data_IF_092523369729
#
_entry.id   IF_092523369729
#
_cell.length_a   1.000
_cell.length_b   1.000
_cell.length_c   1.000
_cell.angle_alpha   90.00
_cell.angle_beta   90.00
_cell.angle_gamma   90.00
#
_symmetry.space_group_name_H-M   'P 1'
#
loop_
_entity.id
_entity.type
_entity.pdbx_description
1 polymer ?
#
# COMPACT_ATOMS: atom_id res chain seq x y z
N UNK A 1 0.78 -20.60 -18.89
CA UNK A 1 0.42 -20.31 -16.64
C UNK A 1 0.25 -19.12 -16.37
N UNK A 2 -0.42 -18.78 -15.68
CA UNK A 2 -0.45 -17.88 -14.82
C UNK A 2 0.03 -18.14 -13.26
N UNK A 3 1.58 -16.83 -14.11
CA UNK A 3 2.23 -16.98 -11.87
C UNK A 3 1.50 -16.71 -11.29
N UNK A 4 1.48 -17.54 -10.19
CA UNK A 4 0.45 -16.96 -8.97
C UNK A 4 1.49 -17.14 -7.31
N UNK A 5 2.49 -17.45 -7.41
CA UNK A 5 3.65 -17.25 -6.67
C UNK A 5 4.50 -16.07 -6.68
N UNK A 6 4.45 -15.26 -5.88
CA UNK A 6 5.43 -13.79 -5.60
C UNK A 6 6.41 -13.95 -4.65
N UNK A 7 7.15 -13.02 -4.70
CA UNK A 7 7.97 -12.29 -3.92
C UNK A 7 8.11 -10.94 -3.43
N UNK A 8 8.11 -10.36 -2.31
CA UNK A 8 8.56 -8.78 -2.11
C UNK A 8 9.85 -8.91 -1.89
N UNK A 9 10.22 -7.64 -1.97
CA UNK A 9 11.57 -7.42 -1.42
C UNK A 9 12.06 -6.50 -0.40
N UNK A 10 12.72 -5.64 0.40
CA UNK A 10 12.72 -4.75 1.68
C UNK A 10 12.69 -3.63 0.49
N UNK A 11 12.41 -3.01 -0.83
CA UNK A 11 12.08 -1.94 -1.41
C UNK A 11 10.98 -2.05 -2.01
N UNK A 12 10.27 -2.81 -1.15
CA UNK A 12 9.06 -2.73 -1.66
C UNK A 12 8.95 -3.40 -3.40
N UNK A 13 9.76 -4.15 -4.06
CA UNK A 13 9.32 -4.51 -5.54
C UNK A 13 8.92 -5.94 -5.68
N UNK A 14 7.78 -6.69 -6.20
CA UNK A 14 7.42 -7.40 -6.27
C UNK A 14 7.79 -8.12 -7.79
N UNK A 15 8.03 -9.46 -7.41
CA UNK A 15 8.55 -10.48 -8.74
C UNK A 15 7.72 -11.69 -8.46
N UNK A 16 7.75 -11.95 -9.90
CA UNK A 16 7.17 -13.44 -9.90
C UNK A 16 7.80 -14.60 -9.38
N UNK A 17 7.56 -15.86 -9.14
CA UNK A 17 8.71 -16.70 -9.08
C UNK A 17 8.51 -18.23 -9.11
N UNK A 18 6.82 -18.31 -9.21
CA UNK A 18 6.18 -20.07 -9.39
C UNK A 18 5.16 -20.17 -9.71
N UNK A 19 4.31 -20.83 -10.18
CA UNK A 19 2.61 -21.00 -10.19
C UNK A 19 2.23 -21.75 -9.03
N UNK A 20 2.63 -21.20 -7.44
CA UNK A 20 1.99 -21.55 -6.30
C UNK A 20 0.64 -21.18 -6.26
N UNK A 21 -0.26 -22.03 -5.94
CA UNK A 21 -1.97 -21.72 -5.79
C UNK A 21 -2.93 -21.45 -6.83
N UNK A 22 -2.18 -21.92 -8.36
CA UNK A 22 -3.05 -22.49 -9.61
C UNK A 22 -3.78 -21.36 -9.57
N UNK A 23 -5.12 -21.77 -9.65
CA UNK A 23 -6.09 -20.98 -10.51
C UNK A 23 -6.91 -20.31 -9.10
N UNK A 24 -6.47 -20.70 -7.94
CA UNK A 24 -7.54 -20.14 -6.56
C UNK A 24 -6.95 -18.78 -5.90
N UNK A 25 -5.88 -18.49 -6.16
CA UNK A 25 -5.49 -17.37 -5.54
C UNK A 25 -3.88 -17.39 -5.72
N UNK A 26 -3.50 -16.30 -5.11
CA UNK A 26 -2.07 -15.92 -5.28
C UNK A 26 -0.85 -15.91 -4.36
N UNK A 27 0.15 -16.31 -4.04
CA UNK A 27 1.09 -16.53 -2.39
C UNK A 27 1.96 -14.93 -2.69
N UNK A 28 2.29 -14.14 -1.75
CA UNK A 28 3.15 -13.47 -1.77
C UNK A 28 4.35 -13.57 -0.91
N UNK A 29 5.44 -14.00 -0.98
CA UNK A 29 6.39 -14.39 -0.05
C UNK A 29 7.27 -13.20 0.49
N UNK A 30 8.14 -13.23 1.58
CA UNK A 30 9.22 -12.39 1.85
C UNK A 30 10.43 -12.58 1.14
N UNK A 31 10.91 -12.18 0.04
CA UNK A 31 12.03 -12.98 -0.63
C UNK A 31 13.38 -13.17 -0.07
N UNK A 32 13.57 -12.70 1.30
CA UNK A 32 15.07 -12.75 1.88
C UNK A 32 14.84 -14.42 2.11
N UNK A 33 13.78 -14.39 2.68
CA UNK A 33 12.86 -15.52 3.59
C UNK A 33 12.75 -16.75 2.72
N UNK A 34 12.10 -16.78 1.35
CA UNK A 34 12.03 -17.91 0.82
C UNK A 34 12.91 -18.53 -0.10
N UNK A 35 12.41 -20.21 0.22
CA UNK A 35 13.57 -21.13 -0.42
C UNK A 35 12.81 -21.96 -0.50
N UNK A 36 13.51 -23.39 -1.46
CA UNK A 36 12.60 -24.54 -1.32
C UNK A 36 12.02 -25.11 0.00
N UNK A 37 12.38 -24.75 1.02
CA UNK A 37 12.23 -25.76 2.26
C UNK A 37 10.86 -24.49 2.67
N UNK A 38 10.70 -23.00 2.62
CA UNK A 38 9.85 -22.64 2.98
C UNK A 38 8.57 -22.28 2.16
N UNK A 39 8.94 -22.74 0.98
CA UNK A 39 7.80 -23.26 -0.18
C UNK A 39 6.39 -24.00 0.40
N UNK A 40 5.23 -23.13 0.51
CA UNK A 40 4.19 -23.96 1.43
C UNK A 40 3.90 -23.29 2.83
N UNK A 41 4.93 -22.66 3.25
CA UNK A 41 4.72 -22.16 4.52
C UNK A 41 4.06 -20.23 4.55
N UNK A 42 2.79 -20.22 4.50
CA UNK A 42 1.66 -19.63 3.75
C UNK A 42 0.78 -19.56 4.53
N UNK A 43 -0.11 -18.53 4.81
CA UNK A 43 -1.21 -18.38 5.58
C UNK A 43 -2.38 -16.83 5.05
N UNK A 44 -3.01 -16.68 5.64
CA UNK A 44 -3.61 -15.51 5.40
C UNK A 44 -3.56 -14.23 6.36
N UNK A 45 -2.91 -15.01 7.46
CA UNK A 45 -2.90 -13.63 8.67
C UNK A 45 -1.19 -12.84 8.37
N UNK A 46 -0.19 -13.27 7.20
CA UNK A 46 0.59 -12.93 7.08
C UNK A 46 1.80 -12.48 8.04
N UNK A 47 1.69 -13.74 9.18
CA UNK A 47 2.78 -14.33 10.31
C UNK A 47 4.14 -15.08 9.73
N UNK A 48 3.34 -15.85 8.45
CA UNK A 48 4.31 -16.67 7.96
C UNK A 48 5.62 -16.30 6.85
N UNK A 49 5.92 -16.88 6.21
CA UNK A 49 7.10 -17.25 5.16
C UNK A 49 6.69 -15.81 4.21
N UNK A 50 5.27 -16.46 3.41
CA UNK A 50 4.67 -15.63 2.92
C UNK A 50 3.09 -15.57 3.73
N UNK A 51 2.41 -15.26 2.39
CA UNK A 51 1.00 -14.49 2.61
C UNK A 51 0.06 -14.92 1.60
N UNK A 52 -1.31 -16.08 1.38
CA UNK A 52 -2.33 -16.17 0.58
C UNK A 52 -2.88 -15.02 1.24
N UNK A 53 -2.80 -14.67 -0.96
CA UNK A 53 -3.55 -13.59 -1.07
C UNK A 53 -4.81 -13.69 -2.32
N UNK A 54 -6.01 -13.26 -2.50
CA UNK A 54 -7.31 -13.21 -3.29
C UNK A 54 -6.34 -13.05 -5.18
N UNK A 55 -7.09 -13.92 -6.03
CA UNK A 55 -6.17 -14.14 -7.12
C UNK A 55 -6.79 -12.90 -7.69
N UNK A 56 -5.22 -12.13 -8.41
CA UNK A 56 -6.06 -10.63 -9.35
C UNK A 56 -5.99 -9.78 -8.37
N UNK A 57 -4.72 -9.55 -7.01
CA UNK A 57 -4.45 -8.50 -6.66
C UNK A 57 -2.76 -8.22 -7.49
N UNK A 58 -2.05 -9.03 -7.57
CA UNK A 58 -1.37 -8.70 -8.46
C UNK A 58 -0.84 -9.08 -9.92
N UNK A 59 -1.61 -7.92 -10.47
CA UNK A 59 -2.01 -8.96 -12.11
C UNK A 59 -1.33 -7.75 -13.17
N UNK A 60 -0.19 -7.44 -12.46
CA UNK A 60 0.83 -6.62 -13.21
C UNK A 60 1.73 -7.24 -14.47
N UNK A 61 1.95 -6.58 -15.41
CA UNK A 61 2.77 -6.88 -16.83
C UNK A 61 4.28 -7.01 -16.25
N UNK A 62 4.79 -5.30 -15.57
CA UNK A 62 5.65 -5.18 -14.91
C UNK A 62 6.75 -6.01 -14.28
N UNK A 63 7.73 -6.09 -15.02
CA UNK A 63 8.74 -7.51 -14.33
C UNK A 63 8.80 -6.93 -12.89
N UNK A 64 8.86 -5.59 -12.20
CA UNK A 64 9.49 -5.52 -10.88
C UNK A 64 8.51 -5.06 -10.02
N UNK A 65 7.01 -4.88 -9.96
CA UNK A 65 6.31 -4.63 -9.17
C UNK A 65 5.19 -5.28 -9.18
N UNK A 66 4.63 -5.69 -10.24
CA UNK A 66 3.33 -6.59 -10.30
C UNK A 66 2.08 -5.83 -10.39
N UNK A 67 2.08 -4.58 -10.28
CA UNK A 67 0.72 -3.79 -10.02
C UNK A 67 0.42 -3.23 -11.88
N UNK A 68 -1.04 -3.60 -11.88
CA UNK A 68 -1.89 -2.69 -13.01
C UNK A 68 -2.25 -1.23 -12.65
N UNK A 69 -1.64 -1.06 -11.69
CA UNK A 69 -1.90 0.50 -11.58
C UNK A 69 -0.78 1.51 -11.33
N UNK A 70 -0.64 1.99 -12.11
CA UNK A 70 1.46 2.54 -12.47
C UNK A 70 1.10 4.22 -12.30
N UNK A 71 1.44 4.91 -11.98
CA UNK A 71 1.60 6.24 -11.53
C UNK A 71 3.52 6.81 -12.07
N UNK A 72 3.68 7.33 -12.73
CA UNK A 72 4.96 7.99 -13.29
C UNK A 72 4.78 9.60 -12.94
N UNK A 73 6.12 10.74 -12.35
CA UNK A 73 5.79 11.50 -12.34
C UNK A 73 7.39 11.56 -12.14
N UNK A 74 7.86 13.76 -12.24
CA UNK A 74 8.47 14.24 -12.22
C UNK A 74 8.71 15.21 -10.46
N UNK A 75 9.72 14.95 -10.02
CA UNK A 75 10.17 15.69 -8.77
C UNK A 75 10.37 16.86 -9.20
N UNK A 76 10.08 18.07 -8.60
CA UNK A 76 10.41 19.53 -8.75
C UNK A 76 10.98 19.86 -7.49
N UNK A 77 12.06 20.56 -7.46
CA UNK A 77 12.51 21.55 -6.55
C UNK A 77 11.64 22.13 -5.52
N UNK A 78 11.76 22.93 -4.30
CA UNK A 78 11.36 24.21 -3.16
C UNK A 78 10.39 24.60 -4.90
N UNK A 79 11.79 25.84 -5.45
CA UNK A 79 11.72 26.72 -6.49
C UNK A 79 10.93 26.29 -7.82
N UNK A 80 10.45 25.09 -7.98
CA UNK A 80 9.66 24.81 -8.90
C UNK A 80 10.33 24.00 -10.13
N UNK A 81 11.53 24.07 -10.27
CA UNK A 81 12.37 23.45 -11.04
C UNK A 81 12.19 22.13 -10.95
N UNK A 82 12.40 21.16 -12.71
CA UNK A 82 12.67 20.11 -12.83
C UNK A 82 13.67 19.40 -11.80
N UNK A 83 13.94 18.53 -11.28
CA UNK A 83 15.04 17.70 -10.54
C UNK A 83 15.17 16.49 -11.41
N UNK A 84 14.62 16.38 -12.42
CA UNK A 84 15.14 15.28 -13.32
C UNK A 84 14.70 13.72 -12.97
N UNK A 85 14.61 13.76 -11.31
CA UNK A 85 13.73 12.47 -10.60
C UNK A 85 12.81 11.88 -11.13
N UNK A 86 12.63 10.99 -11.65
CA UNK A 86 11.11 9.78 -11.98
C UNK A 86 10.71 9.01 -10.46
N UNK A 87 9.77 9.22 -9.80
CA UNK A 87 9.32 8.77 -9.31
C UNK A 87 7.82 7.98 -9.91
N UNK A 88 7.88 6.56 -9.33
CA UNK A 88 6.90 5.73 -9.50
C UNK A 88 5.87 5.47 -8.36
N UNK A 89 4.60 5.18 -8.43
CA UNK A 89 3.79 4.94 -7.29
C UNK A 89 3.31 3.67 -7.92
N UNK A 90 3.00 2.30 -7.34
CA UNK A 90 2.33 0.96 -7.68
C UNK A 90 1.18 1.23 -6.84
N UNK A 91 -0.01 0.64 -7.26
CA UNK A 91 -1.19 0.20 -6.40
C UNK A 91 -1.87 -1.24 -6.64
N UNK A 92 -2.97 -1.54 -6.14
CA UNK A 92 -3.75 -2.95 -5.66
C UNK A 92 -4.82 -2.31 -5.34
N UNK A 93 -5.54 -2.90 -5.93
CA UNK A 93 -6.83 -2.87 -5.34
C UNK A 93 -7.55 -4.24 -4.54
N UNK A 94 -7.55 -3.98 -3.50
CA UNK A 94 -7.87 -5.17 -2.84
C UNK A 94 -10.00 -5.05 -2.03
N UNK A 95 -10.04 -6.08 -2.31
CA UNK A 95 -11.70 -6.06 -2.28
C UNK A 95 -12.24 -6.38 -1.23
N UNK A 96 -11.60 -6.86 -0.14
CA UNK A 96 -11.74 -7.36 1.44
C UNK A 96 -10.86 -6.83 1.99
N UNK A 97 -11.15 -6.56 2.68
CA UNK A 97 -11.20 -5.18 4.21
C UNK A 97 -9.98 -5.77 5.16
N UNK A 98 -10.29 -6.91 5.77
CA UNK A 98 -9.70 -7.94 6.50
C UNK A 98 -8.15 -8.32 6.06
N UNK A 99 -8.14 -9.21 4.37
CA UNK A 99 -7.60 -8.85 3.96
C UNK A 99 -6.43 -7.70 3.56
N UNK A 100 -7.05 -6.90 3.19
CA UNK A 100 -5.82 -5.66 3.09
C UNK A 100 -5.19 -5.62 3.96
N UNK A 101 -5.51 -5.58 5.18
CA UNK A 101 -5.34 -5.36 6.78
C UNK A 101 -3.90 -6.33 6.95
N UNK A 102 -4.22 -7.98 6.58
CA UNK A 102 -3.33 -8.74 6.75
C UNK A 102 -2.20 -8.61 5.78
N UNK A 103 -2.72 -7.76 4.62
CA UNK A 103 -1.55 -7.33 3.76
C UNK A 103 -0.62 -6.66 3.92
N UNK A 104 -1.20 -5.46 4.56
CA UNK A 104 -0.61 -4.05 5.34
C UNK A 104 -0.29 -4.92 6.51
N UNK A 105 -0.37 -5.57 6.96
CA UNK A 105 0.54 -6.49 8.60
C UNK A 105 1.95 -6.99 7.59
N UNK A 106 1.70 -7.81 6.79
CA UNK A 106 2.83 -8.22 5.84
C UNK A 106 4.11 -7.70 5.56
N UNK A 107 3.72 -6.82 4.89
CA UNK A 107 4.28 -5.46 4.48
C UNK A 107 4.91 -4.84 5.53
N UNK A 108 4.63 -4.51 6.22
CA UNK A 108 5.01 -3.75 7.76
C UNK A 108 6.36 -4.40 7.97
N UNK A 109 6.29 -5.64 7.92
CA UNK A 109 7.15 -7.08 8.76
C UNK A 109 7.81 -7.01 7.85
N UNK A 110 8.35 -7.01 6.30
CA UNK A 110 8.96 -7.46 5.27
C UNK A 110 9.59 -6.69 4.59
N UNK A 111 9.41 -5.37 4.58
CA UNK A 111 9.67 -4.19 3.68
C UNK A 111 10.55 -3.23 4.64
N UNK A 112 11.06 -1.89 4.01
CA UNK A 112 11.70 -1.16 4.67
C UNK A 112 10.85 0.29 3.93
N UNK A 113 10.29 0.05 3.44
CA UNK A 113 9.66 0.98 2.31
C UNK A 113 8.28 1.47 3.10
N UNK A 114 7.96 2.58 2.64
CA UNK A 114 6.56 3.16 3.24
C UNK A 114 4.71 2.88 2.17
N UNK A 115 4.06 1.87 2.57
CA UNK A 115 3.31 1.69 2.03
C UNK A 115 1.44 2.02 2.73
N UNK A 116 0.49 2.37 1.83
CA UNK A 116 -0.39 2.96 2.21
C UNK A 116 -1.76 1.96 2.29
N UNK A 117 -2.86 2.20 2.63
CA UNK A 117 -3.65 1.64 2.28
C UNK A 117 -4.96 2.20 2.41
N UNK A 118 -5.66 2.98 1.61
CA UNK A 118 -6.36 3.61 1.50
C UNK A 118 -8.26 3.11 1.25
N UNK A 119 -8.98 2.85 2.19
CA UNK A 119 -10.43 2.39 2.13
C UNK A 119 -11.40 3.24 1.80
N UNK A 120 -12.03 2.50 0.50
CA UNK A 120 -12.91 3.61 -0.24
C UNK A 120 -14.39 3.11 -0.46
N UNK A 121 -15.63 3.79 -0.60
CA UNK A 121 -16.85 3.50 -0.64
C UNK A 121 -17.33 4.22 -1.62
N UNK A 122 -17.99 3.69 -2.45
CA UNK A 122 -18.83 4.32 -3.62
C UNK A 122 -20.03 4.61 -3.27
N UNK A 123 -21.16 5.34 -3.59
CA UNK A 123 -21.98 5.57 -3.26
C UNK A 123 -23.26 4.46 -3.10
N UNK A 124 -23.09 3.24 -3.94
CA UNK A 124 -23.82 1.79 -4.32
C UNK A 124 -23.22 1.12 -2.77
N UNK A 125 -22.44 1.24 -1.92
CA UNK A 125 -21.85 0.66 -0.71
C UNK A 125 -21.06 -0.22 -1.63
N UNK A 126 -19.91 0.13 -2.88
CA UNK A 126 -19.38 -0.78 -3.06
C UNK A 126 -17.80 -0.16 -2.70
N UNK A 127 -17.20 -1.25 -1.97
CA UNK A 127 -15.69 -0.72 -1.52
C UNK A 127 -15.03 -1.25 -2.11
N UNK A 128 -13.16 -0.22 -1.73
CA UNK A 128 -12.22 -1.03 -2.42
C UNK A 128 -11.43 -0.25 -1.46
N UNK A 129 -10.20 -1.19 -0.93
CA UNK A 129 -8.82 -1.23 -0.58
C UNK A 129 -7.85 -0.43 -1.63
N UNK A 130 -7.21 0.66 -1.95
CA UNK A 130 -5.95 0.63 -2.34
C UNK A 130 -4.85 1.16 -1.37
N UNK A 131 -4.04 -0.39 -2.15
CA UNK A 131 -2.45 -0.66 -1.38
C UNK A 131 -1.61 -0.16 -2.13
N UNK A 132 -1.06 0.83 -1.81
CA UNK A 132 -0.02 1.78 -2.75
C UNK A 132 1.44 1.94 -2.28
N UNK A 133 2.61 1.91 -2.71
CA UNK A 133 3.97 2.31 -2.54
C UNK A 133 4.36 2.94 -3.28
N UNK A 134 5.56 4.43 -3.35
CA UNK A 134 6.25 4.70 -4.01
C UNK A 134 8.04 4.10 -4.14
N UNK A 135 8.13 2.82 -3.12
CA UNK A 135 9.42 2.51 -2.84
C UNK A 135 10.43 3.36 -1.90
N UNK A 136 10.23 4.35 -1.94
CA UNK A 136 10.54 5.15 -0.63
C UNK A 136 10.49 5.06 0.91
N UNK A 137 11.06 4.80 1.91
CA UNK A 137 11.01 5.22 2.75
C UNK A 137 10.63 5.65 4.20
N UNK A 138 10.29 7.10 3.37
CA UNK A 138 9.96 8.32 4.13
C UNK A 138 8.65 9.10 3.79
N UNK A 139 8.33 8.31 2.44
CA UNK A 139 7.24 9.36 2.01
C UNK A 139 6.60 8.30 0.99
N UNK A 140 5.14 8.30 0.62
CA UNK A 140 4.62 7.91 -0.59
C UNK A 140 4.14 8.97 -1.58
N UNK A 141 5.45 9.55 -2.83
CA UNK A 141 5.57 9.60 -4.09
C UNK A 141 4.03 9.53 -4.51
N UNK A 142 3.16 10.42 -5.33
CA UNK A 142 2.19 10.43 -6.31
C UNK A 142 0.73 9.81 -5.85
N UNK A 143 0.70 8.90 -4.11
CA UNK A 143 -0.14 8.38 -4.35
C UNK A 143 -1.45 8.50 -4.19
N UNK A 144 -1.98 10.27 -4.02
CA UNK A 144 -2.58 10.76 -4.18
C UNK A 144 -3.35 11.06 -5.39
N UNK A 145 -2.53 10.89 -6.07
CA UNK A 145 -2.69 10.87 -8.10
C UNK A 145 -3.93 9.61 -8.05
N UNK A 146 -3.39 8.41 -7.48
CA UNK A 146 -3.91 7.12 -7.70
C UNK A 146 -5.66 7.53 -7.00
N UNK A 147 -5.81 7.09 -5.39
CA UNK A 147 -6.89 8.07 -4.51
C UNK A 147 -7.49 9.11 -5.54
N UNK A 148 -7.38 10.48 -5.96
CA UNK A 148 -8.06 11.46 -6.25
C UNK A 148 -8.80 10.24 -8.15
N UNK A 149 -8.55 9.55 -8.37
CA UNK A 149 -9.04 9.02 -9.67
C UNK A 149 -10.33 8.53 -8.73
N UNK A 150 -10.40 7.86 -8.07
CA UNK A 150 -11.59 7.53 -7.59
C UNK A 150 -12.75 8.05 -6.84
N UNK A 151 -11.77 9.20 -5.93
CA UNK A 151 -12.56 10.51 -5.33
C UNK A 151 -13.52 11.03 -6.44
N UNK A 152 -12.77 11.62 -7.82
CA UNK A 152 -13.59 12.00 -8.63
C UNK A 152 -14.64 11.59 -9.51
N UNK A 153 -14.64 9.88 -8.99
CA UNK A 153 -15.53 8.96 -9.65
C UNK A 153 -16.86 8.77 -8.67
N UNK A 154 -16.97 9.74 -7.32
CA UNK A 154 -18.10 9.63 -6.53
C UNK A 154 -17.45 8.82 -5.44
N UNK A 155 -16.28 8.26 -4.97
CA UNK A 155 -16.07 7.80 -3.87
C UNK A 155 -15.77 8.89 -2.59
N UNK A 156 -16.09 8.09 -1.34
CA UNK A 156 -15.46 8.67 -0.14
C UNK A 156 -14.14 7.74 0.73
N UNK A 157 -13.55 8.64 1.01
CA UNK A 157 -12.17 7.53 1.87
C UNK A 157 -13.15 7.49 3.47
N UNK A 158 -12.80 6.05 3.59
CA UNK A 158 -13.43 5.63 5.30
C UNK A 158 -12.13 6.13 6.07
N UNK A 159 -10.93 5.32 5.90
CA UNK A 159 -9.96 5.27 6.26
C UNK A 159 -8.50 5.14 5.51
N UNK A 160 -7.57 6.19 5.41
CA UNK A 160 -6.27 5.75 5.22
C UNK A 160 -5.14 5.65 6.44
N UNK A 161 -4.38 4.81 5.74
CA UNK A 161 -3.50 4.28 6.60
C UNK A 161 -2.11 4.05 6.10
N UNK A 162 -1.51 3.84 6.84
CA UNK A 162 0.33 4.04 5.73
C UNK A 162 1.15 3.61 7.08
N UNK A 163 1.96 2.82 6.49
CA UNK A 163 3.60 2.36 7.13
C UNK A 163 4.39 3.20 7.47
N UNK A 164 4.75 3.43 8.86
CA UNK A 164 6.03 4.26 8.61
C UNK A 164 7.27 3.17 9.15
N UNK A 165 8.41 2.94 7.93
CA UNK A 165 9.51 1.86 8.02
C UNK A 165 10.64 2.75 9.09
N UNK A 166 10.78 2.26 10.36
CA UNK A 166 11.35 2.37 11.45
C UNK A 166 11.28 3.78 12.16
N UNK A 167 10.81 5.06 11.58
CA UNK A 167 10.78 5.90 11.98
C UNK A 167 9.33 6.69 13.21
N UNK A 168 8.98 5.26 13.92
CA UNK A 168 8.02 5.17 14.82
C UNK A 168 6.51 5.59 14.37
N UNK A 169 6.18 6.19 15.56
CA UNK A 169 4.38 5.54 15.86
C UNK A 169 3.53 6.99 15.24
N UNK A 170 4.68 8.21 15.60
CA UNK A 170 3.70 9.51 15.51
C UNK A 170 3.79 10.31 14.06
N UNK A 171 2.54 11.14 13.88
CA UNK A 171 2.08 11.37 12.58
C UNK A 171 3.45 12.59 12.24
N UNK A 172 3.78 13.10 11.29
CA UNK A 172 4.28 14.01 10.63
C UNK A 172 4.03 15.59 10.17
N UNK A 173 3.53 16.66 10.98
CA UNK A 173 2.94 17.46 10.43
C UNK A 173 2.51 18.12 9.38
N UNK A 174 2.46 19.85 9.21
CA UNK A 174 1.22 20.00 8.37
C UNK A 174 1.40 19.55 7.04
N UNK A 175 2.86 19.71 6.68
CA UNK A 175 3.68 18.79 5.54
C UNK A 175 4.28 17.91 4.70
N UNK A 176 3.14 17.02 5.91
CA UNK A 176 3.64 15.86 5.91
C UNK A 176 1.98 14.75 6.22
N UNK A 177 1.93 14.22 7.20
CA UNK A 177 0.99 13.58 7.28
C UNK A 177 -0.27 14.15 7.64
N UNK A 178 -0.22 15.26 8.67
CA UNK A 178 -1.48 15.86 8.68
C UNK A 178 -1.66 16.89 7.62
N UNK A 179 -0.91 17.17 6.88
CA UNK A 179 -1.30 18.20 5.99
C UNK A 179 -1.80 17.51 5.15
N UNK A 180 -1.51 15.93 4.86
CA UNK A 180 -2.67 14.73 3.66
C UNK A 180 -3.84 14.48 4.25
N UNK A 181 -3.80 14.38 5.53
CA UNK A 181 -5.23 13.74 5.99
C UNK A 181 -6.29 15.17 5.97
N UNK A 182 -5.82 16.40 6.00
CA UNK A 182 -6.58 17.38 6.01
C UNK A 182 -7.15 18.22 5.02
N UNK A 183 -6.25 17.15 3.96
CA UNK A 183 -6.59 17.30 2.06
C UNK A 183 -7.84 16.48 1.88
N UNK A 184 -7.52 15.22 2.59
CA UNK A 184 -8.55 14.10 2.15
C UNK A 184 -10.77 14.15 3.10
N UNK A 185 -10.04 15.26 4.20
CA UNK A 185 -10.76 15.54 5.49
C UNK A 185 -11.97 16.59 3.94
N UNK A 186 -11.69 17.32 3.54
CA UNK A 186 -12.11 18.18 2.54
C UNK A 186 -13.14 17.41 1.40
N UNK A 187 -12.98 16.52 1.34
CA UNK A 187 -13.91 15.73 0.43
C UNK A 187 -14.26 14.55 1.14
N UNK A 188 -13.89 13.69 2.47
CA UNK A 188 -14.13 12.95 3.03
C UNK A 188 -13.90 13.14 4.89
N UNK A 189 -15.25 13.48 5.21
CA UNK A 189 -14.91 14.51 6.45
C UNK A 189 -15.33 13.31 7.55
N UNK A 190 -15.25 12.35 7.46
CA UNK A 190 -15.26 11.42 8.51
C UNK A 190 -14.22 10.11 8.25
N UNK A 191 -13.24 10.33 7.38
CA UNK A 191 -12.20 9.66 7.07
C UNK A 191 -11.22 9.46 8.65
N UNK A 192 -10.80 8.39 8.86
CA UNK A 192 -10.06 7.82 10.15
C UNK A 192 -8.60 7.89 9.65
N UNK A 193 -7.36 8.13 10.10
CA UNK A 193 -6.14 7.98 10.14
C UNK A 193 -5.20 7.49 10.71
N UNK A 194 -4.38 6.56 10.40
CA UNK A 194 -3.44 5.31 11.48
C UNK A 194 -2.29 5.22 10.84
N UNK A 195 -1.40 5.21 11.71
CA UNK A 195 0.08 4.37 10.77
C UNK A 195 0.03 3.35 11.91
N UNK A 196 0.92 2.28 10.74
CA UNK A 196 1.10 1.25 10.99
C UNK A 196 2.58 0.94 11.71
N UNK A 197 2.88 0.70 12.54
CA UNK A 197 4.61 0.68 12.83
C UNK A 197 4.68 -1.04 14.04
N UNK A 198 5.06 -1.83 13.41
CA UNK A 198 5.92 -3.27 13.65
C UNK A 198 3.97 -3.88 14.15
N UNK A 199 3.65 -4.02 13.31
CA UNK A 199 1.97 -4.41 13.84
C UNK A 199 0.62 -3.90 14.43
N UNK A 200 1.15 -2.86 15.18
CA UNK A 200 0.25 -1.78 15.96
C UNK A 200 -0.50 -0.53 14.78
N UNK A 201 -1.68 -0.11 14.70
CA UNK A 201 -1.79 1.10 14.29
C UNK A 201 -2.37 1.65 15.47
N UNK A 202 -2.08 3.03 15.24
CA UNK A 202 -2.08 4.53 15.58
C UNK A 202 -2.58 5.36 15.23
N UNK A 203 -3.76 5.58 16.00
CA UNK A 203 -5.03 6.34 15.51
C UNK A 203 -4.62 8.12 15.59
N UNK A 204 -4.57 8.06 14.63
CA UNK A 204 -3.98 10.16 15.17
C UNK A 204 -5.49 11.25 14.26
N UNK A 205 -6.01 11.00 14.07
CA UNK A 205 -7.37 11.59 13.43
C UNK A 205 -7.72 12.73 14.42
N UNK A 206 -7.52 12.49 15.76
CA UNK A 206 -8.16 14.02 16.69
C UNK A 206 -6.66 14.76 16.71
N UNK A 207 -5.51 14.31 16.33
CA UNK A 207 -4.36 15.38 16.37
C UNK A 207 -4.45 15.93 15.27
N UNK A 208 -5.37 15.98 13.58
CA UNK A 208 -5.90 16.66 12.54
C UNK A 208 -6.02 18.32 13.32
N UNK A 209 -7.21 18.25 14.09
CA UNK A 209 -7.78 19.11 14.86
C UNK A 209 -7.18 19.58 15.48
N UNK A 210 -6.37 19.65 16.07
CA UNK A 210 -5.10 20.60 17.34
C UNK A 210 -4.44 21.59 16.53
N UNK A 211 -4.47 22.76 17.11
CA UNK A 211 -4.07 23.70 16.38
C UNK A 211 -3.00 24.16 17.12
#
# INVERSE_FOLDING_TARGET
MLYTGYTVDRNGYILKINNEGGDNYDVLYNKEKYSSETKGDYDKTGNKTGIQISKGILSGTDARSMSSKITKGVLYTQDGQLTGKTVLNHAYEVKNDQESVSIMNFLDKNTDVEWSNTLMENKQGGNVNLISTSHEAKRISFGSYQINKYIRSGYQVLRSDHIHPGEGRVASGDTGDIGNAKNILQHSPKAIFRILNKGIYYNYTNEIYRK
#
